data_IF_534487639941
#
_entry.id   IF_534487639941
#
_cell.length_a   1.000
_cell.length_b   1.000
_cell.length_c   1.000
_cell.angle_alpha   90.00
_cell.angle_beta   90.00
_cell.angle_gamma   90.00
#
_symmetry.space_group_name_H-M   'P 1'
#
loop_
_entity.id
_entity.type
_entity.pdbx_description
1 polymer ?
#
# COMPACT_ATOMS: atom_id res chain seq x y z
N UNK A 1 9.06 -2.92 18.56
CA UNK A 1 7.94 -1.79 18.30
C UNK A 1 8.61 -1.51 16.45
N UNK A 2 7.80 -2.07 15.53
CA UNK A 2 8.34 -2.10 14.39
C UNK A 2 7.63 -1.32 13.73
N UNK A 3 8.03 -0.87 12.73
CA UNK A 3 7.48 0.52 11.62
C UNK A 3 7.62 -0.51 9.93
N UNK A 4 6.63 -0.53 9.42
CA UNK A 4 6.03 -0.93 8.44
C UNK A 4 5.55 0.34 7.53
N UNK A 5 6.03 0.74 6.17
CA UNK A 5 5.73 1.27 5.26
C UNK A 5 4.87 0.74 4.47
N UNK A 6 3.52 1.28 3.87
CA UNK A 6 2.54 0.65 2.59
C UNK A 6 2.48 2.15 1.29
N UNK A 7 2.65 1.53 -0.09
CA UNK A 7 2.31 2.23 -0.48
C UNK A 7 1.12 1.70 -1.73
N UNK A 8 0.34 1.67 -2.86
CA UNK A 8 -0.72 1.88 -3.25
C UNK A 8 -0.73 2.54 -4.70
N UNK A 9 -0.65 2.65 -5.58
CA UNK A 9 -0.49 3.17 -6.96
C UNK A 9 -2.02 2.98 -7.61
N UNK A 10 -2.66 3.35 -6.91
CA UNK A 10 -4.04 3.06 -7.71
C UNK A 10 -5.33 4.07 -7.58
N UNK A 11 -5.57 5.23 -6.65
CA UNK A 11 -6.44 6.08 -6.35
C UNK A 11 -7.10 6.86 -7.38
N UNK A 12 -7.61 6.48 -8.50
CA UNK A 12 -8.43 7.67 -9.43
C UNK A 12 -7.14 8.85 -9.85
N UNK A 13 -6.22 8.25 -10.25
CA UNK A 13 -4.83 9.49 -10.68
C UNK A 13 -4.02 9.83 -9.02
N UNK A 14 -4.04 9.18 -7.91
CA UNK A 14 -3.40 9.45 -6.82
C UNK A 14 -2.67 8.30 -6.18
N UNK A 15 -1.52 8.39 -5.20
CA UNK A 15 -1.20 7.00 -4.43
C UNK A 15 -1.75 7.55 -3.35
N UNK A 16 -2.34 6.08 -2.23
CA UNK A 16 -2.14 5.66 -0.87
C UNK A 16 0.03 5.61 -0.37
N UNK A 17 -0.18 6.53 0.39
CA UNK A 17 0.75 5.76 1.78
C UNK A 17 0.89 5.48 2.80
N UNK A 18 1.15 4.54 3.95
CA UNK A 18 0.96 4.51 4.93
C UNK A 18 2.38 3.90 5.50
N UNK A 19 1.97 4.23 7.16
CA UNK A 19 3.20 4.02 8.23
C UNK A 19 2.52 3.22 9.14
N UNK A 20 2.67 2.13 9.39
CA UNK A 20 1.80 1.23 10.30
C UNK A 20 2.68 0.86 11.57
N UNK A 21 2.57 0.73 12.41
CA UNK A 21 3.51 0.49 13.53
C UNK A 21 2.66 -1.07 13.96
N UNK A 22 3.76 -2.51 14.28
CA UNK A 22 3.13 -3.14 14.97
C UNK A 22 3.07 -3.33 16.31
N UNK A 23 2.38 -3.36 17.12
CA UNK A 23 2.15 -3.17 19.02
C UNK A 23 1.43 -4.65 18.75
N UNK A 24 1.67 -5.11 20.38
CA UNK A 24 1.02 -6.30 20.32
C UNK A 24 -0.27 -6.66 20.18
N UNK A 25 -1.47 -6.25 20.12
CA UNK A 25 -2.47 -6.48 20.17
C UNK A 25 -3.10 -6.17 18.89
N UNK A 26 -2.49 -5.26 18.19
CA UNK A 26 -3.39 -4.60 16.97
C UNK A 26 -2.15 -3.86 15.72
N UNK A 27 -2.62 -3.72 14.67
CA UNK A 27 -1.58 -2.59 13.90
C UNK A 27 -2.10 -1.30 14.37
N UNK A 28 -1.02 -0.39 14.77
CA UNK A 28 -1.21 1.24 14.71
C UNK A 28 -1.09 1.80 13.44
N UNK A 29 -1.95 3.09 13.12
CA UNK A 29 -1.76 3.54 12.10
C UNK A 29 -1.07 4.99 12.51
N UNK A 30 0.69 5.28 11.98
CA UNK A 30 0.93 6.39 12.78
C UNK A 30 0.92 7.44 11.63
N UNK A 31 0.92 6.88 10.34
CA UNK A 31 0.62 8.26 9.77
C UNK A 31 0.00 7.54 8.23
N UNK A 32 -0.62 8.47 7.44
CA UNK A 32 -1.23 7.54 6.31
C UNK A 32 -1.57 8.89 5.50
N UNK A 33 -1.28 9.12 4.15
CA UNK A 33 -1.75 10.24 3.28
C UNK A 33 -2.24 9.73 1.70
N UNK A 34 -2.90 10.58 0.89
CA UNK A 34 -3.00 10.24 -0.72
C UNK A 34 -2.46 11.29 -1.28
N UNK A 35 -1.26 11.09 -1.95
CA UNK A 35 -0.63 12.09 -2.72
C UNK A 35 -0.79 11.53 -4.16
N UNK A 36 -0.53 13.00 -4.76
CA UNK A 36 -0.62 13.18 -5.75
C UNK A 36 -0.22 12.10 -7.10
N UNK A 37 1.09 12.12 -7.03
CA UNK A 37 2.47 11.30 -8.17
C UNK A 37 3.44 10.38 -6.96
N UNK A 38 3.94 9.65 -7.98
CA UNK A 38 4.58 8.65 -7.36
C UNK A 38 5.87 9.24 -6.99
N UNK A 39 6.24 10.57 -7.49
CA UNK A 39 7.52 10.98 -6.58
C UNK A 39 7.50 11.89 -5.38
N UNK A 40 6.10 12.35 -5.03
CA UNK A 40 5.43 12.52 -3.97
C UNK A 40 5.11 11.50 -2.41
N UNK A 41 4.74 10.27 -3.44
CA UNK A 41 5.05 9.26 -2.37
C UNK A 41 5.88 8.82 -2.00
N UNK A 42 7.27 8.90 -2.76
CA UNK A 42 8.24 8.23 -2.48
C UNK A 42 8.91 9.13 -1.60
N UNK A 43 8.81 11.21 -1.23
CA UNK A 43 8.80 11.84 -0.49
C UNK A 43 8.37 11.63 1.03
N UNK A 44 7.45 11.25 0.99
CA UNK A 44 6.39 10.75 1.94
C UNK A 44 6.79 9.53 2.51
N UNK A 45 6.96 8.82 1.99
CA UNK A 45 7.67 7.19 2.32
C UNK A 45 9.23 7.79 3.20
N UNK A 46 10.20 8.42 2.52
CA UNK A 46 11.22 8.77 3.02
C UNK A 46 11.64 9.44 3.92
N UNK A 47 10.55 10.14 4.97
CA UNK A 47 10.51 10.79 6.24
C UNK A 47 10.84 9.80 7.26
N UNK A 48 9.96 8.36 6.83
CA UNK A 48 9.92 6.99 7.57
C UNK A 48 10.64 6.06 7.37
N UNK A 49 11.40 6.23 6.35
CA UNK A 49 12.29 4.96 5.97
C UNK A 49 13.58 4.45 6.99
N UNK A 50 14.39 5.15 7.39
CA UNK A 50 15.39 5.10 8.26
C UNK A 50 14.76 4.06 9.28
N UNK A 51 13.42 4.32 9.98
CA UNK A 51 13.24 3.63 11.13
C UNK A 51 12.10 2.44 10.58
N UNK A 52 11.88 2.14 9.31
CA UNK A 52 11.36 0.92 8.68
C UNK A 52 11.62 0.17 8.69
N UNK A 53 11.38 -1.43 8.82
CA UNK A 53 11.89 -2.74 8.64
C UNK A 53 11.40 -3.26 7.06
N UNK A 54 10.42 -2.76 6.38
CA UNK A 54 10.12 -3.34 5.09
C UNK A 54 8.83 -2.16 4.66
N UNK A 55 8.78 -2.22 3.81
CA UNK A 55 7.80 -1.42 2.29
C UNK A 55 6.56 -2.41 1.66
N UNK A 56 5.83 -2.77 1.84
CA UNK A 56 4.67 -3.41 1.41
C UNK A 56 4.31 -2.27 -0.05
N UNK A 57 4.21 -3.15 -1.09
CA UNK A 57 3.99 -2.11 -2.63
C UNK A 57 2.58 -3.08 -2.85
N UNK A 58 1.21 -2.51 -3.28
CA UNK A 58 0.64 -2.75 -3.50
C UNK A 58 0.53 -3.24 -4.97
N UNK A 59 0.53 -3.80 -5.81
CA UNK A 59 0.63 -4.22 -6.92
C UNK A 59 2.21 -3.49 -7.61
N UNK A 60 2.53 -4.53 -8.91
CA UNK A 60 4.12 -3.68 -9.28
C UNK A 60 3.38 -2.38 -10.49
N UNK A 61 2.12 -2.56 -10.68
CA UNK A 61 1.74 -1.91 -11.88
C UNK A 61 0.63 -0.76 -11.53
N UNK A 62 0.74 0.57 -11.57
CA UNK A 62 -0.43 1.88 -11.40
C UNK A 62 -1.38 1.01 -12.41
N UNK A 63 -2.73 1.22 -12.03
CA UNK A 63 -3.83 0.72 -12.59
C UNK A 63 -3.87 1.76 -13.66
N UNK A 64 -4.02 1.25 -15.00
CA UNK A 64 -4.99 2.38 -15.83
C UNK A 64 -6.01 2.77 -15.24
N UNK A 65 -6.38 4.13 -15.41
CA UNK A 65 -7.56 4.86 -15.48
C UNK A 65 -9.08 3.86 -15.95
N UNK A 66 -8.73 3.76 -17.12
CA UNK A 66 -9.67 2.69 -17.74
C UNK A 66 -9.13 1.53 -17.95
N UNK A 67 -9.62 0.16 -18.22
CA UNK A 67 -9.47 -1.16 -18.22
C UNK A 67 -9.13 -1.69 -17.05
N UNK A 68 -10.19 -3.06 -17.12
CA UNK A 68 -10.26 -4.09 -16.17
C UNK A 68 -9.29 -4.22 -14.75
N UNK A 69 -10.22 -5.15 -14.22
CA UNK A 69 -8.76 -5.70 -12.88
C UNK A 69 -8.04 -7.20 -12.90
N UNK A 70 -8.34 -7.34 -14.34
CA UNK A 70 -8.12 -8.01 -14.52
C UNK A 70 -6.24 -8.77 -13.87
N UNK A 71 -5.65 -8.66 -13.66
CA UNK A 71 -4.65 -9.00 -12.49
C UNK A 71 -5.48 -9.30 -11.09
N UNK A 72 -6.00 -8.25 -10.54
CA UNK A 72 -7.06 -8.70 -9.44
C UNK A 72 -7.76 -10.07 -9.55
N UNK A 73 -8.40 -9.96 -11.11
CA UNK A 73 -9.22 -11.04 -11.14
C UNK A 73 -8.08 -12.37 -11.00
N UNK A 74 -7.29 -12.46 -11.91
CA UNK A 74 -5.87 -13.42 -11.67
C UNK A 74 -5.73 -13.62 -10.42
N UNK A 75 -5.34 -12.92 -9.72
CA UNK A 75 -5.12 -13.18 -8.21
C UNK A 75 -5.70 -13.73 -7.32
N UNK A 76 -7.43 -13.27 -7.62
CA UNK A 76 -8.66 -14.06 -7.10
C UNK A 76 -8.78 -15.33 -7.36
N UNK A 77 -8.84 -15.75 -8.78
CA UNK A 77 -9.06 -16.70 -9.21
C UNK A 77 -7.56 -18.19 -8.76
N UNK A 78 -6.20 -17.33 -8.30
CA UNK A 78 -5.38 -18.10 -8.25
C UNK A 78 -5.22 -18.77 -6.61
N UNK A 79 -5.63 -17.78 -6.01
CA UNK A 79 -6.01 -18.09 -4.29
C UNK A 79 -7.31 -17.90 -4.14
N UNK A 80 -8.35 -18.65 -4.44
CA UNK A 80 -9.62 -18.22 -4.15
C UNK A 80 -9.80 -19.10 -3.05
N UNK A 81 -9.89 -18.28 -1.76
CA UNK A 81 -10.23 -19.33 -0.43
C UNK A 81 -9.45 -18.15 0.76
N UNK A 82 -8.73 -17.26 0.77
CA UNK A 82 -8.04 -16.09 1.60
C UNK A 82 -8.18 -15.04 1.58
N UNK A 83 -9.09 -14.76 1.11
CA UNK A 83 -10.36 -13.12 1.25
C UNK A 83 -10.45 -13.10 2.79
N UNK A 84 -9.17 -12.95 3.55
CA UNK A 84 -9.69 -12.00 5.18
C UNK A 84 -10.33 -10.74 4.80
N UNK A 85 -11.32 -10.79 4.68
CA UNK A 85 -12.26 -9.36 4.75
C UNK A 85 -11.73 -8.07 5.93
N UNK A 86 -11.47 -7.11 5.06
CA UNK A 86 -11.16 -5.66 5.96
C UNK A 86 -12.29 -5.34 6.20
#
# INVERSE_FOLDING_TARGET
MTLFLGYDPGGKGRNGVAAIREISDAPEVVAKATVRDAAEALSWLEVYAKTAVALGIDTFLAWAPKGGRDCDDALRRKYDGNSVAA
#
